data_IF_157720271641
#
_entry.id   IF_157720271641
#
_cell.length_a   1.000
_cell.length_b   1.000
_cell.length_c   1.000
_cell.angle_alpha   90.00
_cell.angle_beta   90.00
_cell.angle_gamma   90.00
#
_symmetry.space_group_name_H-M   'P 1'
#
loop_
_entity.id
_entity.type
_entity.pdbx_description
1 polymer ?
#
# COMPACT_ATOMS: atom_id res chain seq x y z
N UNK A 1 -6.49 39.92 -20.86
CA UNK A 1 -7.12 38.84 -19.22
C UNK A 1 -6.14 37.53 -20.18
N UNK A 2 -5.64 37.11 -19.41
CA UNK A 2 -5.21 36.69 -19.52
C UNK A 2 -6.19 35.05 -18.62
N UNK A 3 -6.21 34.07 -19.19
CA UNK A 3 -6.95 32.84 -18.86
C UNK A 3 -5.93 31.53 -18.45
N UNK A 4 -5.73 31.75 -16.42
CA UNK A 4 -5.42 30.70 -16.57
C UNK A 4 -6.17 29.22 -16.53
N UNK A 5 -5.20 28.75 -17.83
CA UNK A 5 -5.79 27.47 -18.08
C UNK A 5 -5.43 26.83 -16.46
N UNK A 6 -6.52 26.70 -15.39
CA UNK A 6 -5.44 25.62 -14.13
C UNK A 6 -5.06 24.52 -14.95
N UNK A 7 -4.22 23.85 -14.66
CA UNK A 7 -3.08 22.79 -14.56
C UNK A 7 -4.37 21.81 -14.08
N UNK A 8 -4.46 20.95 -14.58
CA UNK A 8 -5.37 19.76 -14.00
C UNK A 8 -4.07 18.78 -13.86
N UNK A 9 -3.62 19.00 -12.40
CA UNK A 9 -2.29 17.79 -11.95
C UNK A 9 -2.59 16.59 -12.77
N UNK A 10 -2.21 16.06 -13.94
CA UNK A 10 -2.05 14.92 -14.21
C UNK A 10 -0.79 13.87 -13.24
N UNK A 11 -2.20 13.52 -12.43
CA UNK A 11 -1.56 12.29 -11.56
C UNK A 11 -1.36 10.50 -12.00
N UNK A 12 -0.76 10.04 -11.59
CA UNK A 12 -0.55 8.53 -12.19
C UNK A 12 -2.06 7.68 -11.97
N UNK A 13 -2.48 7.10 -13.07
CA UNK A 13 -3.43 6.48 -13.09
C UNK A 13 -3.30 4.74 -13.93
N UNK A 14 -2.74 4.09 -12.83
CA UNK A 14 -2.36 2.73 -13.24
C UNK A 14 -3.52 2.21 -13.98
N UNK A 15 -3.53 1.32 -14.71
CA UNK A 15 -4.70 -0.10 -15.35
C UNK A 15 -4.80 -0.98 -14.86
N UNK A 16 -5.47 -1.82 -15.26
CA UNK A 16 -6.14 -3.22 -14.73
C UNK A 16 -4.49 -4.18 -15.68
N UNK A 17 -3.75 -4.78 -14.50
CA UNK A 17 -2.68 -5.89 -15.23
C UNK A 17 -1.49 -5.01 -15.20
N UNK A 18 -1.50 -3.88 -14.54
CA UNK A 18 0.00 -3.36 -13.99
C UNK A 18 0.78 -4.11 -13.00
N UNK A 19 2.18 -3.96 -13.63
CA UNK A 19 3.16 -5.46 -13.07
C UNK A 19 3.23 -4.33 -11.56
N UNK A 20 3.28 -4.57 -10.36
CA UNK A 20 4.04 -4.63 -9.40
C UNK A 20 4.89 -5.08 -8.32
N UNK A 21 5.38 -4.60 -7.57
CA UNK A 21 6.00 -5.38 -6.26
C UNK A 21 6.09 -4.52 -4.93
N UNK A 22 5.81 -5.36 -3.85
CA UNK A 22 5.34 -4.58 -2.70
C UNK A 22 6.72 -5.11 -1.37
N UNK A 23 7.66 -4.04 -0.70
CA UNK A 23 8.36 -4.47 0.54
C UNK A 23 8.01 -3.75 1.64
N UNK A 24 7.52 -3.99 2.35
CA UNK A 24 7.24 -2.80 3.65
C UNK A 24 7.95 -3.00 4.87
N UNK A 25 9.36 -3.88 4.96
CA UNK A 25 9.77 -4.37 6.00
C UNK A 25 11.49 -4.43 5.48
N UNK A 26 12.44 -4.37 6.32
CA UNK A 26 14.26 -4.46 5.39
C UNK A 26 14.23 -3.49 4.60
N UNK A 27 13.32 -1.93 4.89
CA UNK A 27 13.51 -0.73 3.93
C UNK A 27 14.61 -0.27 4.03
N UNK A 28 15.93 -0.43 4.92
CA UNK A 28 16.85 -0.01 3.99
C UNK A 28 17.36 -0.89 2.95
N UNK A 29 16.60 -2.35 2.56
CA UNK A 29 17.14 -3.01 1.39
C UNK A 29 15.98 -3.38 0.89
N UNK A 30 15.32 -2.77 0.16
CA UNK A 30 14.10 -2.77 -1.08
C UNK A 30 15.23 -3.38 -1.95
N UNK A 31 14.54 -4.93 -2.29
CA UNK A 31 15.35 -6.22 -3.43
C UNK A 31 14.42 -5.43 -4.80
N UNK A 32 15.23 -4.32 -5.47
CA UNK A 32 14.75 -3.14 -6.67
C UNK A 32 15.31 -4.42 -7.80
N UNK A 33 15.55 -5.62 -7.91
CA UNK A 33 15.49 -5.97 -9.10
C UNK A 33 14.65 -6.52 -9.95
N UNK A 34 13.31 -6.45 -9.18
CA UNK A 34 12.06 -7.21 -10.19
C UNK A 34 12.04 -5.87 -11.35
N UNK A 35 11.84 -6.32 -12.60
CA UNK A 35 11.00 -5.50 -13.28
C UNK A 35 9.92 -5.02 -13.53
N UNK A 36 9.57 -4.38 -12.42
CA UNK A 36 7.73 -3.88 -12.75
C UNK A 36 7.31 -2.52 -13.48
N UNK A 37 6.12 -2.27 -13.36
CA UNK A 37 5.91 -0.88 -13.31
C UNK A 37 5.65 0.14 -12.11
N UNK A 38 5.41 -0.84 -10.97
CA UNK A 38 5.35 0.55 -9.84
C UNK A 38 5.98 -0.60 -8.94
N UNK A 39 6.69 -0.04 -7.63
CA UNK A 39 7.13 -0.29 -6.45
C UNK A 39 5.92 0.38 -5.53
N UNK A 40 5.62 -0.49 -4.12
CA UNK A 40 5.21 -0.22 -3.17
C UNK A 40 5.67 -0.31 -2.02
N UNK A 41 6.44 0.65 -1.00
CA UNK A 41 7.04 0.73 -0.04
C UNK A 41 7.14 1.61 0.89
N UNK A 42 7.82 1.73 2.12
CA UNK A 42 7.42 2.48 3.06
C UNK A 42 8.01 3.92 3.10
N UNK A 43 6.89 4.79 3.05
CA UNK A 43 6.99 5.97 3.16
C UNK A 43 8.44 6.82 4.03
N UNK A 44 8.01 6.25 5.40
CA UNK A 44 9.12 6.45 6.13
C UNK A 44 10.78 5.73 6.12
N UNK A 45 10.50 4.80 6.50
CA UNK A 45 11.83 4.15 6.97
C UNK A 45 12.45 3.81 5.18
N UNK A 46 11.96 3.66 4.34
CA UNK A 46 12.94 3.70 3.06
C UNK A 46 13.73 4.61 2.26
N UNK A 47 14.87 4.72 2.62
CA UNK A 47 15.88 5.49 2.67
C UNK A 47 15.81 6.38 1.07
N UNK A 48 16.41 7.82 0.71
CA UNK A 48 16.06 8.38 0.23
C UNK A 48 16.72 7.59 -1.50
N UNK A 49 17.94 6.81 -0.86
CA UNK A 49 18.70 6.31 -2.28
C UNK A 49 17.52 5.46 -3.34
N UNK A 50 16.64 4.56 -2.43
CA UNK A 50 16.18 3.85 -2.61
C UNK A 50 14.87 4.30 -3.93
N UNK A 51 14.18 5.40 -3.76
CA UNK A 51 13.67 6.83 -4.41
C UNK A 51 14.17 7.37 -5.58
N UNK A 52 15.42 7.70 -5.09
CA UNK A 52 16.46 8.05 -6.31
C UNK A 52 17.02 7.26 -7.29
N UNK A 53 16.77 5.96 -6.97
CA UNK A 53 17.10 4.77 -7.65
C UNK A 53 16.02 4.35 -8.85
N UNK A 54 14.79 4.26 -7.86
CA UNK A 54 13.35 3.37 -8.60
C UNK A 54 13.10 4.96 -9.88
N UNK A 55 13.27 6.01 -9.41
CA UNK A 55 12.68 7.22 -10.16
C UNK A 55 13.80 7.27 -11.56
N UNK A 56 15.06 7.53 -11.07
CA UNK A 56 15.79 7.49 -12.57
C UNK A 56 16.12 6.55 -13.50
N UNK A 57 14.92 4.69 -12.86
CA UNK A 57 14.44 4.12 -13.90
C UNK A 57 13.42 4.13 -14.38
N UNK A 58 12.40 5.27 -13.71
CA UNK A 58 10.83 5.45 -14.29
C UNK A 58 9.98 4.80 -13.87
N UNK A 59 10.89 4.31 -12.58
CA UNK A 59 9.34 3.29 -11.70
C UNK A 59 8.72 3.96 -11.06
N UNK A 60 7.85 3.54 -11.55
CA UNK A 60 6.30 4.47 -10.24
C UNK A 60 6.57 3.77 -8.93
N UNK A 61 6.38 4.79 -8.20
CA UNK A 61 6.33 4.75 -6.45
C UNK A 61 5.50 4.84 -5.73
N UNK A 62 4.33 4.02 -5.37
CA UNK A 62 3.20 3.93 -4.35
C UNK A 62 4.11 4.17 -2.76
N UNK A 63 3.82 5.08 -1.73
CA UNK A 63 4.02 5.02 -0.92
C UNK A 63 3.04 4.27 0.48
N UNK A 64 3.06 3.18 1.16
CA UNK A 64 2.69 2.93 1.97
C UNK A 64 3.10 3.58 3.35
N UNK A 65 1.62 3.67 3.99
CA UNK A 65 1.64 4.57 5.35
C UNK A 65 0.21 4.16 6.16
N UNK A 66 0.19 3.81 7.57
CA UNK A 66 -0.84 3.37 7.66
C UNK A 66 -1.72 4.32 8.38
N UNK A 67 -3.08 4.90 7.56
CA UNK A 67 -4.17 5.85 7.76
C UNK A 67 -4.65 5.73 8.74
N UNK A 68 -5.23 4.51 9.01
CA UNK A 68 -6.53 4.17 9.94
C UNK A 68 -5.82 3.38 11.25
N UNK A 69 -4.58 3.23 11.50
CA UNK A 69 -3.37 3.03 12.58
C UNK A 69 -2.43 4.19 12.99
N UNK A 70 -2.47 4.16 14.39
CA UNK A 70 -1.53 4.99 15.11
C UNK A 70 -0.02 4.09 15.29
N UNK A 71 0.91 4.45 15.06
CA UNK A 71 2.15 3.40 14.93
C UNK A 71 3.45 3.63 15.56
N UNK A 72 3.41 3.89 17.10
CA UNK A 72 4.52 4.28 18.31
C UNK A 72 5.49 4.53 17.76
N UNK A 73 6.25 3.79 16.74
CA UNK A 73 7.68 4.22 16.08
C UNK A 73 7.74 5.09 15.37
N UNK A 74 6.85 5.54 14.37
CA UNK A 74 7.16 6.45 13.44
C UNK A 74 7.50 7.78 14.07
N UNK A 75 8.00 8.43 13.37
CA UNK A 75 9.29 9.56 13.78
C UNK A 75 7.82 10.74 13.84
N UNK A 76 6.94 10.68 13.20
CA UNK A 76 5.57 11.76 13.91
C UNK A 76 4.47 10.99 14.75
N UNK A 77 4.80 10.37 15.87
CA UNK A 77 3.89 9.70 16.68
C UNK A 77 4.00 10.43 17.82
N UNK A 78 5.04 11.51 17.85
CA UNK A 78 4.37 12.82 19.44
C UNK A 78 3.73 13.71 19.09
N UNK A 79 3.03 13.74 17.39
CA UNK A 79 1.93 14.98 17.21
C UNK A 79 0.38 13.88 17.20
N UNK A 80 0.35 12.72 17.80
CA UNK A 80 -0.86 12.03 18.32
C UNK A 80 -0.50 12.09 19.31
N UNK A 81 -1.94 12.35 20.02
CA UNK A 81 -2.51 13.00 21.35
C UNK A 81 -3.37 11.56 21.48
N UNK A 82 -3.50 11.26 23.02
CA UNK A 82 -4.04 9.72 23.47
C UNK A 82 -5.77 9.96 23.28
N UNK A 83 -6.55 11.14 22.91
CA UNK A 83 -7.78 11.35 22.26
C UNK A 83 -7.72 10.89 21.05
N UNK A 84 -6.73 10.56 20.16
CA UNK A 84 -6.70 10.23 18.86
C UNK A 84 -6.54 8.78 18.38
N UNK A 85 -6.57 7.77 19.39
CA UNK A 85 -6.29 6.52 19.12
C UNK A 85 -7.12 5.96 20.27
N UNK A 86 -7.42 4.27 19.52
CA UNK A 86 -8.44 3.51 21.08
C UNK A 86 -7.60 2.56 21.26
N UNK A 87 -8.21 1.25 20.41
CA UNK A 87 -7.63 -0.12 20.79
C UNK A 87 -6.29 -0.40 19.65
N UNK A 88 -5.58 -1.13 20.53
CA UNK A 88 -4.94 -1.83 20.18
C UNK A 88 -5.38 -3.03 19.23
N UNK A 89 -4.50 -2.63 17.51
CA UNK A 89 -4.73 -3.40 16.45
C UNK A 89 -3.85 -5.28 16.77
N UNK A 90 -5.39 -5.68 16.86
CA UNK A 90 -4.96 -7.28 16.78
C UNK A 90 -3.81 -8.02 16.20
N UNK A 91 -2.51 -8.33 16.67
CA UNK A 91 -0.92 -9.02 16.17
C UNK A 91 -0.23 -8.06 15.85
N UNK A 92 -0.17 -6.76 16.26
CA UNK A 92 0.63 -5.77 15.88
C UNK A 92 0.65 -4.82 17.46
N UNK A 93 1.94 -4.97 17.87
CA UNK A 93 2.03 -4.40 19.21
C UNK A 93 2.73 -3.18 19.03
N UNK A 94 1.92 -2.09 19.57
CA UNK A 94 2.33 -0.75 19.36
C UNK A 94 1.82 0.15 18.33
N UNK A 95 0.68 -0.55 17.94
CA UNK A 95 -0.46 -0.31 16.94
C UNK A 95 -1.78 -0.08 17.33
N UNK A 96 -2.18 1.27 16.79
CA UNK A 96 -3.35 1.30 17.85
C UNK A 96 -4.73 2.20 16.50
N UNK A 97 -6.07 1.78 16.74
CA UNK A 97 -7.12 2.26 15.76
C UNK A 97 -7.11 3.80 16.18
N UNK A 98 -6.85 4.61 14.80
CA UNK A 98 -7.24 6.08 15.24
C UNK A 98 -8.80 6.56 14.60
N UNK A 99 -9.14 7.61 15.43
CA UNK A 99 -10.23 8.36 15.67
C UNK A 99 -10.37 8.96 14.22
N UNK A 100 -10.95 8.25 12.81
CA UNK A 100 -10.97 8.62 11.70
C UNK A 100 -11.67 10.05 11.32
N UNK A 101 -12.43 10.96 12.80
CA UNK A 101 -13.80 11.33 12.23
C UNK A 101 -12.74 12.76 12.91
N UNK A 102 -11.65 12.95 13.95
CA UNK A 102 -10.78 13.35 14.49
C UNK A 102 -10.15 14.34 13.11
N UNK A 103 -10.03 15.79 13.05
CA UNK A 103 -9.74 16.94 12.55
C UNK A 103 -8.32 17.13 12.50
N UNK A 104 -7.45 16.60 13.89
CA UNK A 104 -6.34 16.27 14.08
C UNK A 104 -5.44 15.16 13.55
N UNK A 105 -6.18 13.73 13.48
CA UNK A 105 -5.43 12.59 12.85
C UNK A 105 -6.20 12.70 11.21
N UNK A 106 -6.67 13.78 10.64
CA UNK A 106 -7.11 13.95 9.14
C UNK A 106 -5.66 15.17 8.74
N UNK A 107 -5.84 16.05 9.46
CA UNK A 107 -4.36 16.92 9.45
C UNK A 107 -3.37 16.23 9.37
N UNK A 108 -3.08 15.01 10.23
CA UNK A 108 -1.81 14.22 10.09
C UNK A 108 -1.58 13.93 9.02
N UNK A 109 -2.49 13.22 8.61
CA UNK A 109 -3.07 12.29 7.28
C UNK A 109 -2.45 13.67 6.13
N UNK A 110 -2.71 14.78 6.38
CA UNK A 110 -2.71 15.77 5.32
C UNK A 110 -1.05 15.96 4.86
N UNK A 111 -0.22 15.92 6.28
CA UNK A 111 1.30 16.30 6.36
C UNK A 111 1.82 14.86 5.92
N UNK A 112 1.53 13.42 6.43
CA UNK A 112 2.18 12.51 5.48
C UNK A 112 1.52 12.23 4.27
N UNK A 113 1.01 12.86 3.48
CA UNK A 113 0.43 12.90 1.94
C UNK A 113 1.22 14.11 1.68
N UNK A 114 1.93 14.94 2.00
CA UNK A 114 2.95 15.92 1.58
C UNK A 114 3.87 15.76 1.68
N UNK A 115 4.77 14.82 2.57
CA UNK A 115 5.56 14.32 2.55
C UNK A 115 5.81 13.53 1.48
N UNK A 116 4.93 12.42 1.28
CA UNK A 116 4.95 11.31 0.13
C UNK A 116 5.34 12.45 -1.19
N UNK A 117 4.31 13.49 -1.64
CA UNK A 117 4.61 14.55 -2.42
C UNK A 117 6.28 15.07 -2.95
N UNK A 118 6.52 14.99 -1.47
CA UNK A 118 7.91 16.00 -1.52
C UNK A 118 8.75 14.76 -1.82
N UNK A 119 8.43 13.32 -1.34
CA UNK A 119 9.86 12.42 -1.61
C UNK A 119 9.22 11.73 -3.35
N UNK A 120 8.20 12.28 -3.66
CA UNK A 120 7.92 11.85 -5.30
C UNK A 120 7.60 10.70 -5.13
N UNK A 121 6.65 10.71 -4.64
CA UNK A 121 5.62 9.60 -4.84
C UNK A 121 4.17 9.62 -5.89
N UNK A 122 4.47 8.91 -6.83
CA UNK A 122 3.38 8.84 -7.45
C UNK A 122 1.76 8.64 -7.36
N UNK A 123 1.71 7.52 -5.97
CA UNK A 123 0.58 7.33 -5.79
C UNK A 123 0.89 6.89 -4.04
N UNK A 124 -0.32 6.81 -3.18
CA UNK A 124 -0.31 6.33 -1.67
C UNK A 124 -0.74 5.20 -1.99
N UNK A 125 -0.69 4.43 -0.54
CA UNK A 125 -1.06 3.33 -0.29
C UNK A 125 -1.66 3.03 1.34
N UNK A 126 -2.61 4.11 1.78
CA UNK A 126 -3.01 4.55 2.95
C UNK A 126 -4.10 3.11 3.52
N UNK A 127 -3.07 2.46 4.41
CA UNK A 127 -3.85 1.47 5.52
C UNK A 127 -4.66 1.76 6.36
N UNK A 128 -5.22 0.16 7.20
CA UNK A 128 -6.14 0.00 7.88
C UNK A 128 -7.21 0.99 7.80
N UNK A 129 -7.68 1.20 6.22
CA UNK A 129 -8.85 1.97 6.28
C UNK A 129 -10.40 1.49 5.65
N UNK A 130 -10.70 0.13 7.34
CA UNK A 130 -11.56 -0.20 7.33
C UNK A 130 -12.13 -0.63 8.66
N UNK A 131 -12.01 0.55 9.25
CA UNK A 131 -12.22 0.82 11.34
C UNK A 131 -13.42 0.84 11.43
N UNK A 132 -14.50 1.03 10.33
CA UNK A 132 -15.89 0.61 10.53
C UNK A 132 -16.53 -0.64 10.96
N UNK A 133 -15.83 -1.61 10.70
CA UNK A 133 -15.77 -3.18 10.48
C UNK A 133 -15.36 -3.73 12.40
N UNK A 134 -14.20 -3.07 12.33
CA UNK A 134 -13.43 -3.37 13.76
C UNK A 134 -13.29 -3.01 14.90
N UNK A 135 -12.91 -3.71 16.07
CA UNK A 135 -12.99 -3.01 17.37
C UNK A 135 -11.81 -2.02 17.70
N UNK A 136 -12.63 -1.01 17.27
CA UNK A 136 -11.95 0.49 17.22
C UNK A 136 -11.37 1.04 18.58
N UNK A 137 -12.46 1.18 19.28
CA UNK A 137 -13.00 1.75 20.83
C UNK A 137 -13.62 2.91 20.53
N UNK A 138 -13.70 3.43 19.29
CA UNK A 138 -14.55 4.59 19.03
C UNK A 138 -15.68 4.17 18.10
N UNK A 139 -16.56 4.65 17.84
CA UNK A 139 -17.98 4.96 17.23
C UNK A 139 -17.93 4.96 15.84
N UNK A 140 -17.09 4.37 14.84
CA UNK A 140 -16.92 4.12 13.69
C UNK A 140 -17.80 3.42 13.00
N UNK A 141 -18.79 4.23 11.78
CA UNK A 141 -19.75 3.42 10.78
C UNK A 141 -19.40 3.40 9.87
N UNK A 142 -19.95 2.97 8.77
CA UNK A 142 -19.78 2.97 7.27
C UNK A 142 -20.09 4.35 6.82
N UNK A 143 -20.54 5.28 7.06
CA UNK A 143 -20.64 6.69 6.74
C UNK A 143 -19.40 7.51 7.19
N UNK A 144 -19.02 7.48 8.16
CA UNK A 144 -17.40 7.72 8.93
C UNK A 144 -16.24 7.79 8.50
N UNK A 145 -16.41 6.32 7.72
CA UNK A 145 -15.13 5.29 7.10
C UNK A 145 -15.22 6.25 5.29
N UNK A 146 -16.84 6.15 5.31
CA UNK A 146 -16.46 6.50 3.60
C UNK A 146 -16.48 8.12 3.16
N UNK A 147 -16.44 9.14 4.48
CA UNK A 147 -15.78 10.47 4.49
C UNK A 147 -14.81 10.30 4.68
N UNK A 148 -14.01 9.36 5.12
CA UNK A 148 -12.41 9.84 6.06
C UNK A 148 -12.02 9.31 4.40
N UNK A 149 -12.28 8.45 3.90
CA UNK A 149 -11.67 7.31 2.74
C UNK A 149 -11.73 8.24 1.52
N UNK A 150 -12.83 8.85 1.01
CA UNK A 150 -13.10 9.74 0.22
C UNK A 150 -12.30 11.45 0.19
N UNK A 151 -11.86 11.78 1.71
CA UNK A 151 -11.37 12.29 2.30
C UNK A 151 -9.46 12.63 2.14
N UNK A 152 -9.04 11.18 2.28
CA UNK A 152 -8.04 10.33 1.57
C UNK A 152 -7.55 10.49 0.28
N UNK A 153 -8.33 9.99 -0.57
CA UNK A 153 -8.79 9.75 -1.68
C UNK A 153 -8.75 11.73 -2.63
N UNK A 154 -9.35 12.34 -1.84
CA UNK A 154 -9.24 14.01 -2.66
C UNK A 154 -8.11 14.62 -2.35
N UNK A 155 -7.45 14.35 -1.09
CA UNK A 155 -6.34 14.65 -0.58
C UNK A 155 -5.14 14.77 -1.09
N UNK A 156 -5.01 13.21 -2.15
CA UNK A 156 -3.68 13.06 -2.68
C UNK A 156 -4.18 13.10 -3.90
N UNK A 157 -5.04 13.36 -4.61
CA UNK A 157 -6.02 13.83 -6.02
C UNK A 157 -5.27 15.74 -6.20
N UNK A 158 -5.46 16.12 -4.98
CA UNK A 158 -4.73 17.45 -4.47
C UNK A 158 -3.75 17.73 -4.79
N UNK A 159 -3.18 16.45 -4.83
CA UNK A 159 -1.16 16.57 -4.28
C UNK A 159 -0.73 16.15 -5.43
N UNK A 160 -1.56 15.70 -6.21
CA UNK A 160 -1.47 15.25 -8.03
C UNK A 160 -0.64 14.12 -7.49
N UNK A 161 -1.21 12.55 -6.78
CA UNK A 161 -1.08 11.67 -6.66
C UNK A 161 -2.08 10.67 -6.64
N UNK A 162 -2.03 9.15 -7.34
CA UNK A 162 -2.72 8.50 -7.09
C UNK A 162 -3.23 8.00 -5.77
N UNK A 163 -3.91 7.08 -5.77
CA UNK A 163 -4.73 6.95 -4.36
C UNK A 163 -4.97 4.99 -4.63
N UNK A 164 -4.84 4.11 -3.50
CA UNK A 164 -4.91 2.61 -3.13
C UNK A 164 -5.70 2.51 -1.93
N UNK A 165 -6.76 1.98 -2.49
CA UNK A 165 -8.01 1.28 -1.28
C UNK A 165 -7.68 0.73 -0.90
N UNK A 166 -6.79 0.28 0.50
CA UNK A 166 -6.76 -1.07 1.18
C UNK A 166 -7.71 -1.79 2.01
N UNK A 167 -8.21 -3.13 1.11
CA UNK A 167 -9.30 -4.03 1.61
C UNK A 167 -10.22 -3.24 1.86
N UNK A 168 -11.00 -2.84 2.95
CA UNK A 168 -12.19 -2.39 2.65
C UNK A 168 -13.25 -2.71 1.62
N UNK A 169 -13.19 -4.06 1.66
CA UNK A 169 -14.39 -4.88 0.41
C UNK A 169 -15.74 -4.07 0.40
N UNK A 170 -16.16 -3.69 1.66
CA UNK A 170 -17.58 -3.26 1.86
C UNK A 170 -17.55 -2.28 1.39
N UNK A 171 -16.89 -1.23 1.43
CA UNK A 171 -17.18 0.32 0.71
C UNK A 171 -16.67 0.40 -0.61
N UNK A 172 -16.33 -1.12 -1.18
CA UNK A 172 -16.01 -0.83 -2.95
C UNK A 172 -16.83 -0.23 -3.94
N UNK A 173 -18.30 -0.25 -3.88
CA UNK A 173 -18.93 0.12 -4.58
C UNK A 173 -19.22 1.73 -4.34
N UNK A 174 -19.29 2.15 -3.16
CA UNK A 174 -19.60 3.99 -3.04
C UNK A 174 -18.07 4.86 -3.47
N UNK A 175 -16.62 3.32 -3.63
CA UNK A 175 -15.14 4.21 -3.50
C UNK A 175 -14.31 3.94 -4.69
N UNK A 176 -15.20 2.88 -5.37
CA UNK A 176 -14.53 2.59 -6.70
C UNK A 176 -14.44 3.94 -7.28
N UNK A 177 -15.05 4.84 -7.66
CA UNK A 177 -14.75 5.92 -8.39
C UNK A 177 -13.56 6.96 -8.08
N UNK A 178 -13.53 6.95 -6.54
CA UNK A 178 -12.68 7.96 -6.28
C UNK A 178 -11.32 7.44 -5.88
N UNK A 179 -10.93 6.17 -5.50
CA UNK A 179 -9.78 5.55 -5.86
C UNK A 179 -9.20 4.77 -7.14
N UNK A 180 -7.93 5.06 -7.21
CA UNK A 180 -7.39 4.97 -8.89
C UNK A 180 -6.84 2.96 -8.53
N UNK A 181 -6.66 2.67 -7.58
CA UNK A 181 -6.77 1.14 -7.37
C UNK A 181 -6.78 0.84 -6.26
N UNK A 182 -6.88 -0.64 -6.18
CA UNK A 182 -7.03 -1.54 -4.84
C UNK A 182 -5.83 -2.35 -4.45
N UNK A 183 -5.26 -2.41 -3.33
CA UNK A 183 -4.32 -3.33 -2.57
C UNK A 183 -5.23 -4.21 -1.81
N UNK A 184 -5.31 -5.11 -1.95
CA UNK A 184 -6.10 -6.41 -1.24
C UNK A 184 -5.32 -7.49 -0.38
N UNK A 185 -5.64 -7.83 0.16
CA UNK A 185 -4.96 -9.44 1.34
C UNK A 185 -5.71 -10.46 1.23
N UNK A 186 -5.20 -11.48 0.49
CA UNK A 186 -5.68 -12.60 0.56
C UNK A 186 -7.57 -13.09 0.63
N UNK A 187 -7.85 -12.18 -0.71
CA UNK A 187 -9.12 -12.62 -1.19
C UNK A 187 -9.49 -13.88 -2.03
N UNK A 188 -8.31 -15.05 -2.31
CA UNK A 188 -7.98 -16.04 -2.67
C UNK A 188 -8.43 -16.75 -1.53
N UNK A 189 -7.66 -16.94 -0.21
CA UNK A 189 -7.80 -17.37 0.60
C UNK A 189 -9.05 -17.18 1.53
N UNK A 190 -10.14 -15.94 1.12
CA UNK A 190 -10.87 -15.46 2.24
C UNK A 190 -12.33 -16.21 1.42
N UNK A 191 -11.90 -15.83 0.08
CA UNK A 191 -12.86 -16.50 -1.43
C UNK A 191 -14.06 -15.18 -1.15
N UNK A 192 -13.57 -13.95 -1.40
CA UNK A 192 -14.00 -12.47 -1.34
C UNK A 192 -13.81 -12.13 -3.05
N UNK A 193 -12.85 -12.78 -3.45
CA UNK A 193 -12.16 -12.24 -4.79
C UNK A 193 -13.33 -11.36 -5.67
N UNK A 194 -14.50 -11.61 -5.93
CA UNK A 194 -15.79 -11.24 -6.63
C UNK A 194 -15.83 -9.82 -6.24
N UNK A 195 -15.80 -9.35 -4.90
CA UNK A 195 -15.87 -8.01 -3.91
C UNK A 195 -14.69 -6.53 -5.12
N UNK A 196 -13.81 -7.33 -5.21
CA UNK A 196 -13.12 -6.43 -6.12
C UNK A 196 -13.06 -6.28 -7.79
N UNK A 197 -14.13 -6.74 -8.32
CA UNK A 197 -14.00 -6.74 -9.80
C UNK A 197 -14.63 -5.84 -9.86
N UNK A 198 -15.65 -4.09 -9.38
CA UNK A 198 -15.84 -3.37 -9.76
C UNK A 198 -14.62 -2.41 -10.08
N UNK A 199 -13.09 -2.90 -9.64
CA UNK A 199 -12.18 -2.17 -9.74
C UNK A 199 -11.71 -2.24 -11.20
N UNK A 200 -11.41 -3.61 -11.43
CA UNK A 200 -11.39 -4.56 -12.62
C UNK A 200 -12.57 -3.88 -14.20
N UNK A 201 -13.23 -3.74 -13.50
CA UNK A 201 -14.92 -3.25 -14.80
C UNK A 201 -14.71 -1.50 -14.73
N UNK A 202 -14.10 -1.16 -13.94
CA UNK A 202 -13.60 0.38 -13.96
C UNK A 202 -11.80 0.26 -14.46
N UNK A 203 -11.56 -0.54 -15.41
CA UNK A 203 -10.02 -0.85 -16.03
C UNK A 203 -9.14 0.17 -14.67
N UNK A 204 -8.88 -0.44 -13.47
CA UNK A 204 -8.28 0.13 -12.76
C UNK A 204 -7.53 -0.86 -11.97
N UNK A 205 -6.52 -1.46 -11.38
CA UNK A 205 -5.85 -2.72 -11.47
C UNK A 205 -6.15 -3.21 -9.78
N UNK A 206 -6.34 -3.98 -9.40
CA UNK A 206 -6.15 -5.18 -8.27
C UNK A 206 -5.09 -5.32 -7.84
N UNK A 207 -4.24 -4.68 -7.26
CA UNK A 207 -2.72 -5.44 -6.68
C UNK A 207 -3.18 -5.84 -5.46
N UNK A 208 -3.11 -7.75 -5.58
CA UNK A 208 -3.96 -8.60 -5.01
C UNK A 208 -2.27 -9.33 -4.43
N UNK A 209 -2.28 -9.23 -2.52
CA UNK A 209 -1.29 -10.18 -1.68
C UNK A 209 -1.71 -11.79 -1.27
N UNK A 210 -1.21 -12.48 -1.46
CA UNK A 210 -1.26 -13.88 -0.95
C UNK A 210 -0.19 -14.69 0.08
N UNK A 211 -0.67 -14.69 1.17
CA UNK A 211 0.63 -14.99 2.13
C UNK A 211 0.93 -16.77 2.18
N UNK A 212 -0.30 -17.18 1.68
CA UNK A 212 -0.76 -18.47 2.03
C UNK A 212 -1.09 -19.35 0.74
N UNK A 213 -0.91 -20.69 0.37
CA UNK A 213 -2.05 -21.38 -1.01
C UNK A 213 -0.58 -21.91 -1.79
N UNK A 214 -1.39 -22.10 -2.81
CA UNK A 214 -0.80 -22.71 -4.40
C UNK A 214 -1.05 -21.92 -5.14
N UNK A 215 0.60 -21.19 -5.68
CA UNK A 215 0.28 -20.28 -6.48
C UNK A 215 -0.75 -20.87 -8.14
N UNK A 216 0.06 -22.33 -8.33
CA UNK A 216 -0.91 -23.31 -9.33
C UNK A 216 -1.84 -23.25 -9.65
N UNK A 217 -2.52 -22.99 -8.42
CA UNK A 217 -3.83 -23.07 -8.11
C UNK A 217 -4.51 -21.59 -8.30
N UNK A 218 -3.85 -20.86 -7.91
CA UNK A 218 -4.47 -19.51 -7.54
C UNK A 218 -4.46 -18.65 -9.22
N UNK A 219 -3.17 -18.80 -9.91
CA UNK A 219 -2.61 -17.20 -10.84
C UNK A 219 -3.32 -17.45 -11.88
N UNK A 220 -3.84 -19.34 -12.20
CA UNK A 220 -5.04 -18.68 -13.28
C UNK A 220 -5.85 -17.91 -13.60
N UNK A 221 -7.13 -18.12 -12.01
CA UNK A 221 -8.54 -17.68 -11.98
C UNK A 221 -7.82 -15.98 -11.71
N UNK A 222 -6.52 -15.44 -11.04
CA UNK A 222 -5.86 -14.28 -10.70
C UNK A 222 -6.06 -13.13 -11.91
N UNK A 223 -5.39 -14.17 -13.01
CA UNK A 223 -5.15 -13.82 -14.67
C UNK A 223 -6.10 -13.62 -15.52
N UNK A 224 -7.31 -14.87 -15.53
CA UNK A 224 -8.34 -14.87 -15.77
C UNK A 224 -9.24 -13.36 -15.09
N UNK A 225 -8.68 -13.12 -14.09
CA UNK A 225 -9.61 -12.15 -13.75
C UNK A 225 -8.76 -10.50 -13.65
N UNK A 226 -7.54 -10.05 -14.11
CA UNK A 226 -6.41 -9.48 -14.81
C UNK A 226 -6.30 -8.52 -13.25
N UNK A 227 -6.27 -9.32 -12.48
CA UNK A 227 -5.41 -9.61 -11.05
C UNK A 227 -4.05 -8.85 -11.41
N UNK A 228 -3.39 -8.43 -10.61
CA UNK A 228 -2.00 -8.05 -10.13
C UNK A 228 -1.35 -8.99 -8.96
N UNK A 229 -1.58 -10.27 -8.68
CA UNK A 229 -1.33 -10.94 -7.58
C UNK A 229 0.36 -11.17 -7.24
N UNK A 230 0.40 -11.17 -6.25
CA UNK A 230 1.90 -11.51 -5.59
C UNK A 230 1.66 -12.69 -4.66
N UNK A 231 2.23 -13.41 -4.09
CA UNK A 231 2.57 -14.93 -3.08
C UNK A 231 3.83 -13.75 -2.43
N UNK A 232 3.73 -13.72 -1.06
CA UNK A 232 4.50 -13.27 -0.19
C UNK A 232 4.27 -13.47 1.23
N UNK A 233 6.14 -13.89 1.90
CA UNK A 233 5.65 -14.00 3.25
C UNK A 233 5.14 -13.32 3.79
N UNK A 234 4.49 -13.18 5.05
CA UNK A 234 3.39 -12.14 5.97
C UNK A 234 4.75 -10.87 6.37
N UNK A 235 5.86 -11.63 6.84
CA UNK A 235 6.82 -9.79 6.23
C UNK A 235 7.31 -9.33 5.72
N UNK A 236 6.96 -9.85 4.18
CA UNK A 236 6.88 -8.17 3.19
C UNK A 236 8.58 -8.42 2.74
N UNK A 237 9.18 -9.03 3.23
CA UNK A 237 10.94 -8.87 2.92
C UNK A 237 11.61 -10.02 2.01
N UNK A 238 10.28 -10.89 1.84
CA UNK A 238 10.91 -12.27 0.90
C UNK A 238 10.71 -12.37 -0.59
N UNK A 239 11.33 -13.31 -1.20
CA UNK A 239 11.41 -13.26 -2.95
C UNK A 239 9.53 -13.48 -2.69
N UNK A 240 8.96 -12.81 -3.93
CA UNK A 240 7.25 -12.76 -4.30
C UNK A 240 7.51 -13.94 -5.84
N UNK A 241 6.41 -14.86 -5.45
CA UNK A 241 5.66 -15.33 -6.93
C UNK A 241 4.86 -14.63 -7.43
N UNK A 242 4.99 -13.98 -8.69
CA UNK A 242 4.13 -13.36 -9.63
C UNK A 242 3.37 -14.01 -10.23
N UNK A 243 1.96 -13.98 -10.48
CA UNK A 243 0.75 -14.25 -11.76
C UNK A 243 1.21 -14.09 -12.53
N UNK A 244 2.04 -12.97 -13.22
CA UNK A 244 1.53 -11.69 -14.55
C UNK A 244 2.25 -13.25 -15.54
N UNK A 245 1.57 -12.91 -16.54
CA UNK A 245 1.33 -13.37 -18.21
C UNK A 245 1.11 -15.06 -18.12
N UNK A 246 1.52 -15.69 -19.43
CA UNK A 246 1.48 -16.85 -19.35
C UNK A 246 2.39 -17.67 -18.22
N UNK A 247 1.86 -18.46 -17.51
CA UNK A 247 2.25 -18.74 -15.88
C UNK A 247 3.96 -18.88 -16.44
N UNK A 248 5.13 -18.76 -15.81
CA UNK A 248 6.18 -18.92 -16.05
C UNK A 248 7.16 -18.72 -14.58
N UNK A 249 6.56 -19.94 -14.21
CA UNK A 249 7.44 -20.55 -12.94
C UNK A 249 8.96 -19.76 -12.63
N UNK A 250 8.97 -19.24 -11.44
CA UNK A 250 9.69 -18.09 -11.27
C UNK A 250 11.37 -18.69 -11.50
N UNK A 251 12.35 -17.87 -11.98
CA UNK A 251 13.38 -18.83 -12.85
C UNK A 251 14.30 -18.59 -11.15
N UNK A 252 14.57 -19.73 -10.79
CA UNK A 252 15.57 -20.49 -9.84
C UNK A 252 16.88 -19.20 -10.24
N UNK A 253 17.42 -18.83 -8.63
CA UNK A 253 18.46 -18.08 -8.61
C UNK A 253 19.89 -18.99 -9.32
N UNK A 254 20.01 -18.58 -10.31
CA UNK A 254 21.49 -19.42 -10.96
C UNK A 254 22.29 -19.36 -9.79
N UNK A 255 23.34 -20.50 -8.76
CA UNK A 255 24.03 -20.41 -8.15
C UNK A 255 25.45 -20.37 -8.76
N UNK A 256 26.04 -19.10 -8.75
CA UNK A 256 26.94 -18.79 -9.01
C UNK A 256 27.51 -17.67 -8.00
N UNK A 257 28.72 -18.10 -6.89
CA UNK A 257 29.32 -17.57 -6.62
C UNK A 257 29.19 -16.83 -4.83
N UNK A 258 29.05 -18.04 -3.84
CA UNK A 258 29.00 -17.53 -2.44
C UNK A 258 30.87 -17.01 -2.79
N UNK A 259 31.34 -16.04 -2.20
CA UNK A 259 32.43 -16.08 -1.40
C UNK A 259 32.57 -14.14 -0.64
N UNK A 260 32.30 -14.14 0.29
CA UNK A 260 33.10 -14.12 1.67
C UNK A 260 32.57 -11.84 1.13
N UNK A 261 31.99 -11.60 2.31
CA UNK A 261 32.51 -10.32 3.48
C UNK A 261 31.11 -10.33 4.25
N UNK A 262 32.24 -11.24 5.56
CA UNK A 262 32.13 -11.19 6.79
C UNK A 262 32.43 -9.86 7.14
N UNK A 263 31.31 -9.28 8.09
CA UNK A 263 31.31 -8.34 9.74
C UNK A 263 31.44 -6.85 8.93
N UNK A 264 30.58 -6.45 9.44
CA UNK A 264 30.52 -5.07 10.84
C UNK A 264 29.02 -4.85 11.23
N UNK A 265 28.54 -4.56 12.23
CA UNK A 265 27.79 -4.50 12.70
C UNK A 265 25.93 -3.69 13.00
N UNK A 266 25.25 -4.44 13.17
CA UNK A 266 24.06 -4.29 14.39
C UNK A 266 23.66 -2.89 14.39
N UNK A 267 22.39 -2.87 14.03
CA UNK A 267 21.35 -2.01 15.03
C UNK A 267 19.78 -2.45 14.13
N UNK A 268 19.10 -3.69 14.75
CA UNK A 268 17.59 -3.38 15.11
C UNK A 268 17.53 -5.01 15.53
N UNK A 269 17.12 -4.75 16.87
CA UNK A 269 16.58 -5.97 17.55
C UNK A 269 16.24 -5.41 18.68
N UNK A 270 15.01 -5.90 19.19
CA UNK A 270 13.61 -5.87 20.31
C UNK A 270 12.96 -4.56 20.33
N UNK A 271 11.81 -4.53 20.03
CA UNK A 271 11.26 -5.07 21.38
C UNK A 271 9.71 -6.25 20.32
N UNK A 272 9.68 -6.87 21.75
CA UNK A 272 8.21 -8.30 21.75
C UNK A 272 6.73 -8.45 21.27
#
# INVERSE_FOLDING_TARGET
MFYLFGLVSSYWKPTAGTTWQIQLKDCANVNTSYSVAAYDIDLFDTPDSTFSLLKSRGTKIICYFSAGSFENWRADAGNFTSDMYGNGLNGWPGEFWLDTTNSKVRNIMVNRMQYAQQRGCDAVDPDNVDGYNQQTGFSLTYQTQLDYNTFLANTAHDLGMGVGLKNDLGQITDLVNVFDFQVNEQCFQMGECNKLLPFINANKPVFGIEYQGDPSAVCPTANQDNFSTLFKGLDLTGPSTQCFGPYSKAATPTSGSVEKFFSLYLLCLAFL
#
